data_IF_165907103432
#
_entry.id   IF_165907103432
#
_cell.length_a   1.000
_cell.length_b   1.000
_cell.length_c   1.000
_cell.angle_alpha   90.00
_cell.angle_beta   90.00
_cell.angle_gamma   90.00
#
_symmetry.space_group_name_H-M   'P 1'
#
loop_
_entity.id
_entity.type
_entity.pdbx_description
1 polymer ?
#
# COMPACT_ATOMS: atom_id res chain seq x y z
N UNK A 1 -4.54 7.61 0.42
CA UNK A 1 -4.25 8.73 1.15
C UNK A 1 -3.38 10.33 1.07
N UNK A 2 -2.41 9.61 0.20
CA UNK A 2 -1.06 10.52 0.30
C UNK A 2 -1.26 11.30 -0.97
N UNK A 3 -1.48 10.36 -2.11
CA UNK A 3 -1.82 10.83 -3.90
C UNK A 3 -2.41 12.46 -3.62
N UNK A 4 -3.72 12.12 -3.06
CA UNK A 4 -4.55 12.76 -3.06
C UNK A 4 -4.29 14.55 -2.54
N UNK A 5 -3.84 14.32 -0.84
CA UNK A 5 -2.89 15.36 -0.92
C UNK A 5 -1.49 15.65 -1.19
N UNK A 6 -0.75 15.15 -2.05
CA UNK A 6 0.57 15.40 -3.13
C UNK A 6 -0.44 16.57 -4.25
N UNK A 7 -1.50 15.86 -5.01
CA UNK A 7 -1.74 16.57 -5.72
C UNK A 7 -2.43 18.20 -5.59
N UNK A 8 -2.55 18.96 -4.38
CA UNK A 8 -2.84 19.48 -3.85
C UNK A 8 -2.05 20.99 -3.65
N UNK A 9 -0.77 20.40 -3.46
CA UNK A 9 0.50 20.64 -3.65
C UNK A 9 1.21 20.83 -4.71
N UNK A 10 0.83 20.27 -5.66
CA UNK A 10 1.59 20.42 -7.58
C UNK A 10 1.62 19.48 -7.98
N UNK A 11 1.58 19.13 -8.94
CA UNK A 11 1.58 17.95 -10.20
C UNK A 11 2.88 17.15 -9.82
N UNK A 12 4.11 17.81 -9.25
CA UNK A 12 5.35 16.87 -8.91
C UNK A 12 5.14 16.60 -7.81
N UNK A 13 4.22 16.89 -6.91
CA UNK A 13 3.88 16.33 -5.54
C UNK A 13 3.16 15.24 -5.21
N UNK A 14 2.45 15.08 -6.61
CA UNK A 14 1.40 14.30 -6.70
C UNK A 14 2.17 13.17 -7.45
N UNK A 15 3.00 13.38 -8.17
CA UNK A 15 4.04 12.08 -8.85
C UNK A 15 4.93 11.40 -8.12
N UNK A 16 5.62 12.17 -6.92
CA UNK A 16 6.31 11.68 -6.09
C UNK A 16 5.37 11.23 -4.84
N UNK A 17 4.50 11.24 -4.66
CA UNK A 17 3.71 10.67 -3.69
C UNK A 17 3.09 9.22 -4.43
N UNK A 18 2.54 9.30 -5.86
CA UNK A 18 2.34 8.31 -6.60
C UNK A 18 3.30 6.85 -6.40
N UNK A 19 4.56 7.27 -6.75
CA UNK A 19 5.70 6.50 -6.90
C UNK A 19 5.94 6.19 -5.34
N UNK A 20 6.11 6.47 -4.35
CA UNK A 20 5.79 6.25 -3.11
C UNK A 20 5.24 5.41 -3.30
N UNK A 21 3.66 5.54 -3.32
CA UNK A 21 2.79 4.63 -3.23
C UNK A 21 2.91 3.22 -3.74
N UNK A 22 3.83 3.26 -4.69
CA UNK A 22 3.60 2.14 -6.08
C UNK A 22 4.80 1.47 -5.58
N UNK A 23 5.75 2.13 -4.80
CA UNK A 23 7.28 1.80 -4.26
C UNK A 23 6.41 0.28 -3.22
N UNK A 24 5.92 1.25 -2.13
CA UNK A 24 5.45 0.37 -1.17
C UNK A 24 4.29 -1.18 -1.34
N UNK A 25 3.71 -0.60 -2.30
CA UNK A 25 2.64 -1.88 -2.99
C UNK A 25 3.75 -2.53 -3.40
N UNK A 26 4.69 -2.86 -4.15
CA UNK A 26 6.08 -3.77 -4.58
C UNK A 26 6.47 -4.15 -3.82
N UNK A 27 6.99 -3.19 -2.26
CA UNK A 27 7.35 -4.01 -1.38
C UNK A 27 6.71 -4.76 -0.25
N UNK A 28 5.34 -4.64 -0.44
CA UNK A 28 4.51 -5.84 -0.11
C UNK A 28 4.83 -7.43 -0.73
N UNK A 29 4.96 -7.70 -1.51
CA UNK A 29 5.63 -8.46 -2.12
C UNK A 29 6.99 -9.48 -1.34
N UNK A 30 8.03 -8.65 -1.47
CA UNK A 30 9.38 -9.38 -0.17
C UNK A 30 8.73 -8.94 0.41
N UNK A 31 8.05 -8.73 1.58
CA UNK A 31 7.44 -8.84 2.85
C UNK A 31 7.06 -9.54 3.02
N UNK A 32 5.60 -9.92 2.35
CA UNK A 32 4.90 -11.16 2.40
C UNK A 32 5.84 -12.72 2.01
N UNK A 33 6.77 -12.27 1.18
CA UNK A 33 7.38 -13.47 1.21
C UNK A 33 8.41 -13.65 2.42
N UNK A 34 8.99 -12.89 2.50
CA UNK A 34 9.89 -12.91 4.38
C UNK A 34 8.99 -13.53 4.96
N UNK A 35 8.27 -12.83 5.46
CA UNK A 35 6.89 -13.08 6.20
C UNK A 35 6.61 -14.79 6.44
N UNK A 36 6.19 -15.05 5.13
CA UNK A 36 6.25 -16.56 4.77
C UNK A 36 6.98 -17.26 5.34
N UNK A 37 8.61 -17.12 4.95
CA UNK A 37 9.76 -17.99 5.08
C UNK A 37 9.81 -18.18 6.53
N UNK A 38 9.65 -16.90 6.83
CA UNK A 38 10.23 -17.04 8.82
C UNK A 38 8.72 -17.82 9.92
N UNK A 39 7.61 -17.38 8.91
CA UNK A 39 6.16 -18.85 9.21
C UNK A 39 6.80 -20.40 9.56
N UNK A 40 7.45 -20.48 8.41
CA UNK A 40 8.05 -21.84 7.88
C UNK A 40 8.65 -22.61 8.61
N UNK A 41 10.16 -21.52 8.90
CA UNK A 41 11.09 -22.14 9.82
C UNK A 41 10.80 -21.65 11.10
N UNK A 42 9.38 -21.26 11.64
CA UNK A 42 8.81 -21.63 13.19
C UNK A 42 8.23 -22.64 13.48
N UNK A 43 7.74 -23.83 12.33
CA UNK A 43 6.62 -24.16 12.21
C UNK A 43 6.89 -25.94 12.18
N UNK A 44 8.02 -26.04 11.94
CA UNK A 44 9.09 -27.21 11.46
C UNK A 44 8.58 -28.49 10.61
N UNK A 45 7.44 -28.17 10.72
CA UNK A 45 6.17 -29.02 9.38
C UNK A 45 6.86 -29.41 8.28
N UNK A 46 7.03 -30.14 7.41
CA UNK A 46 6.93 -30.24 5.86
C UNK A 46 5.73 -29.92 5.00
N UNK A 47 4.11 -30.49 6.41
CA UNK A 47 3.10 -29.84 5.58
C UNK A 47 2.62 -28.79 5.54
N UNK A 48 2.72 -28.16 6.44
CA UNK A 48 2.05 -26.79 6.98
C UNK A 48 2.66 -25.74 6.12
N UNK A 49 1.51 -25.29 5.55
CA UNK A 49 1.58 -23.79 4.38
C UNK A 49 2.81 -23.84 3.69
N UNK A 50 2.38 -23.93 2.42
CA UNK A 50 2.83 -23.16 1.10
C UNK A 50 2.68 -21.73 1.47
N UNK A 51 4.05 -21.09 1.01
CA UNK A 51 4.09 -19.38 1.36
C UNK A 51 2.17 -19.12 0.59
N UNK A 52 1.81 -18.61 0.57
CA UNK A 52 0.94 -17.78 -0.28
C UNK A 52 1.62 -16.89 -0.77
N UNK A 53 1.53 -17.13 -2.15
CA UNK A 53 2.38 -16.90 -3.33
C UNK A 53 1.27 -15.89 -3.41
N UNK A 54 2.08 -14.27 -3.50
CA UNK A 54 0.94 -13.09 -3.56
C UNK A 54 0.95 -13.25 -5.01
N UNK A 55 -0.03 -14.32 -5.36
CA UNK A 55 -0.61 -13.94 -7.11
C UNK A 55 -0.97 -12.36 -7.47
N UNK A 56 -1.47 -11.40 -6.46
CA UNK A 56 -1.10 -9.95 -6.73
C UNK A 56 -0.08 -9.48 -7.58
N UNK A 57 0.84 -10.18 -6.80
CA UNK A 57 2.27 -9.41 -7.34
C UNK A 57 3.04 -9.47 -8.95
N UNK A 58 2.14 -11.04 -9.20
CA UNK A 58 2.36 -11.87 -10.16
C UNK A 58 1.69 -10.92 -11.74
N UNK A 59 0.28 -10.08 -11.14
CA UNK A 59 -0.84 -9.74 -12.19
C UNK A 59 -0.24 -8.13 -11.81
N UNK A 60 0.46 -7.31 -10.53
CA UNK A 60 0.70 -6.44 -10.94
C UNK A 60 1.85 -6.01 -11.60
N UNK A 61 3.24 -6.92 -11.53
CA UNK A 61 4.37 -7.22 -12.44
C UNK A 61 3.56 -6.94 -14.07
N UNK A 62 2.85 -7.98 -14.03
CA UNK A 62 1.76 -8.16 -15.84
C UNK A 62 1.50 -6.91 -16.14
N UNK A 63 0.69 -5.97 -14.92
CA UNK A 63 -0.14 -4.94 -15.80
C UNK A 63 0.94 -4.16 -16.05
N UNK A 64 1.90 -4.15 -15.46
CA UNK A 64 2.99 -2.61 -15.25
C UNK A 64 3.79 -3.14 -16.72
N UNK A 65 4.19 -4.26 -17.00
CA UNK A 65 4.83 -5.00 -18.24
C UNK A 65 4.03 -4.28 -19.37
N UNK A 66 2.52 -4.78 -19.15
CA UNK A 66 1.41 -4.13 -20.57
C UNK A 66 1.85 -2.53 -20.68
N UNK A 67 1.80 -2.04 -19.35
CA UNK A 67 1.41 -0.57 -19.36
C UNK A 67 2.76 0.13 -20.12
N UNK A 68 4.15 -0.68 -20.07
CA UNK A 68 5.17 -0.22 -20.72
C UNK A 68 5.58 -0.64 -22.04
N UNK A 69 4.36 -1.38 -22.40
CA UNK A 69 5.03 -1.96 -23.99
C UNK A 69 3.79 -1.54 -24.68
N UNK A 70 2.27 -1.47 -24.18
CA UNK A 70 1.50 -0.66 -25.03
C UNK A 70 1.10 0.75 -24.45
N UNK A 71 1.22 1.39 -25.95
CA UNK A 71 0.75 3.13 -25.68
C UNK A 71 -0.70 3.17 -25.47
N UNK A 72 -1.43 3.32 -24.22
CA UNK A 72 -2.82 3.55 -23.77
C UNK A 72 -3.08 4.88 -24.15
N UNK A 73 -4.08 4.70 -25.06
CA UNK A 73 -4.93 6.34 -25.49
C UNK A 73 -5.09 6.91 -24.03
N UNK A 74 -5.29 8.15 -24.27
CA UNK A 74 -5.65 8.87 -23.46
C UNK A 74 -6.88 8.84 -22.06
N UNK A 75 -7.91 8.67 -23.26
CA UNK A 75 -9.62 8.38 -23.22
C UNK A 75 -9.77 7.07 -22.17
N UNK A 76 -8.66 5.86 -22.67
CA UNK A 76 -8.81 4.45 -21.88
C UNK A 76 -8.12 4.95 -20.50
N UNK A 77 -7.13 5.94 -19.94
CA UNK A 77 -6.39 5.65 -18.87
C UNK A 77 -7.58 6.68 -18.22
N UNK A 78 -8.30 7.67 -18.84
CA UNK A 78 -9.27 8.45 -18.19
C UNK A 78 -10.20 7.47 -17.34
N UNK A 79 -11.06 6.92 -18.17
CA UNK A 79 -11.74 6.14 -17.44
C UNK A 79 -11.61 4.75 -16.80
N UNK A 80 -9.99 4.11 -16.61
CA UNK A 80 -9.21 3.50 -16.21
C UNK A 80 -9.18 4.35 -14.65
N UNK A 81 -8.75 5.44 -14.73
CA UNK A 81 -8.91 5.85 -13.32
C UNK A 81 -9.85 5.93 -12.78
N UNK A 82 -11.15 6.58 -13.82
CA UNK A 82 -11.99 6.94 -12.70
C UNK A 82 -12.40 5.67 -12.46
N UNK A 83 -12.80 4.48 -13.01
CA UNK A 83 -13.28 3.33 -12.58
C UNK A 83 -12.53 2.48 -11.35
N UNK A 84 -10.69 2.90 -11.45
CA UNK A 84 -9.86 2.57 -9.75
C UNK A 84 -10.27 3.42 -8.92
N UNK A 85 -10.90 5.28 -8.77
CA UNK A 85 -10.88 5.46 -8.11
C UNK A 85 -12.31 5.04 -7.18
N UNK A 86 -13.51 4.74 -8.24
CA UNK A 86 -15.17 4.19 -7.44
C UNK A 86 -14.32 3.11 -6.58
N UNK A 87 -13.41 1.97 -7.24
CA UNK A 87 -13.50 0.52 -6.89
C UNK A 87 -12.35 0.92 -5.50
N UNK A 88 -11.56 1.92 -5.25
CA UNK A 88 -10.74 2.72 -4.29
C UNK A 88 -11.42 2.52 -3.07
N UNK A 89 -12.74 3.89 -3.27
CA UNK A 89 -13.41 4.16 -2.22
C UNK A 89 -14.44 3.15 -1.87
N UNK A 90 -14.80 2.36 -2.54
CA UNK A 90 -15.57 1.05 -2.39
C UNK A 90 -14.84 0.14 -1.29
N UNK A 91 -13.36 -0.25 -1.78
CA UNK A 91 -12.73 -0.84 -0.81
C UNK A 91 -12.45 -0.30 0.54
N UNK A 92 -12.46 1.08 0.63
CA UNK A 92 -11.95 1.65 1.77
C UNK A 92 -12.89 1.68 2.37
N UNK A 93 -13.92 2.11 1.81
CA UNK A 93 -15.65 1.75 2.30
C UNK A 93 -15.94 0.24 3.44
N UNK A 94 -15.57 -0.24 2.81
CA UNK A 94 -15.75 -1.99 2.79
C UNK A 94 -14.41 -2.54 4.45
N UNK A 95 -13.42 -1.49 3.81
CA UNK A 95 -12.37 -2.37 5.33
C UNK A 95 -13.09 -0.93 6.46
N UNK A 96 -13.20 0.11 6.74
CA UNK A 96 -13.93 0.69 7.42
C UNK A 96 -15.22 0.32 7.92
N UNK A 97 -16.08 -0.27 6.98
CA UNK A 97 -17.11 -1.65 7.47
C UNK A 97 -17.04 -2.34 8.34
N UNK A 98 -15.80 -3.10 7.66
CA UNK A 98 -15.48 -3.99 8.83
C UNK A 98 -14.17 -4.00 9.37
N UNK A 99 -14.00 -2.56 10.23
CA UNK A 99 -13.35 -1.98 11.28
C UNK A 99 -14.15 -2.41 12.20
N UNK A 100 -14.16 -3.27 13.16
CA UNK A 100 -14.56 -3.29 14.81
C UNK A 100 -14.62 -2.65 16.04
N UNK A 101 -14.97 -1.10 16.02
CA UNK A 101 -14.29 -0.39 16.52
C UNK A 101 -14.58 -0.70 18.32
N UNK A 102 -15.46 -1.70 18.53
CA UNK A 102 -15.32 -2.28 19.90
C UNK A 102 -14.19 -2.97 19.90
N UNK A 103 -13.81 -3.62 19.01
CA UNK A 103 -12.18 -4.60 18.98
C UNK A 103 -10.83 -3.79 19.36
N UNK A 104 -11.36 -2.52 18.78
CA UNK A 104 -10.08 -1.26 18.64
C UNK A 104 -10.40 -0.74 20.38
N UNK A 105 -11.47 -0.59 20.43
CA UNK A 105 -11.56 -0.03 22.24
C UNK A 105 -11.29 -1.22 22.98
N UNK A 106 -11.26 -2.02 23.34
CA UNK A 106 -11.04 -3.42 23.86
C UNK A 106 -9.69 -3.67 23.71
N UNK A 107 -8.30 -3.25 22.46
CA UNK A 107 -7.58 -3.49 22.81
C UNK A 107 -6.73 -2.09 23.35
N UNK A 108 -7.44 -1.13 23.77
CA UNK A 108 -7.05 0.20 24.33
C UNK A 108 -6.65 0.82 23.50
N UNK A 109 -5.85 2.17 23.66
CA UNK A 109 -4.99 3.24 23.81
C UNK A 109 -3.64 2.91 23.26
N UNK A 110 -3.11 1.70 22.99
CA UNK A 110 -1.69 1.62 23.13
C UNK A 110 -1.57 1.20 21.28
N UNK A 111 -2.57 0.98 20.97
CA UNK A 111 -2.12 0.70 19.10
C UNK A 111 -2.44 2.30 18.81
N UNK A 112 -2.95 3.25 18.90
CA UNK A 112 -3.27 4.48 18.56
C UNK A 112 -2.15 5.10 19.00
N UNK A 113 -1.83 5.54 19.42
CA UNK A 113 -0.63 6.01 20.43
C UNK A 113 0.88 5.65 19.77
N UNK A 114 0.72 4.06 19.17
CA UNK A 114 2.19 3.52 18.40
C UNK A 114 1.65 3.81 16.52
N UNK A 115 0.99 3.67 16.48
CA UNK A 115 0.27 4.42 15.33
C UNK A 115 0.66 5.87 15.21
N UNK A 116 0.51 6.86 16.06
CA UNK A 116 0.54 8.24 16.26
C UNK A 116 2.16 8.38 15.85
N UNK A 117 3.23 7.73 17.01
CA UNK A 117 4.16 8.07 17.08
C UNK A 117 4.75 7.18 16.04
N UNK A 118 4.43 6.34 15.30
CA UNK A 118 5.06 5.68 14.22
C UNK A 118 5.10 7.08 13.00
N UNK A 119 3.80 7.70 12.79
CA UNK A 119 3.00 8.62 11.85
C UNK A 119 4.69 9.46 12.19
N UNK A 120 4.55 10.28 13.41
CA UNK A 120 5.50 11.09 13.83
C UNK A 120 6.99 11.24 13.36
N UNK A 121 7.30 10.23 14.08
CA UNK A 121 8.52 9.64 13.22
C UNK A 121 8.56 9.15 11.51
N UNK A 122 7.97 8.52 11.44
CA UNK A 122 7.87 8.87 9.37
C UNK A 122 7.67 10.36 8.78
N UNK A 123 6.75 11.47 9.44
CA UNK A 123 6.82 12.37 8.87
C UNK A 123 7.67 13.40 8.89
N UNK A 124 8.33 13.42 10.39
CA UNK A 124 9.53 14.15 10.94
C UNK A 124 10.66 13.57 10.25
N UNK A 125 11.17 12.32 10.23
CA UNK A 125 12.60 12.24 9.49
C UNK A 125 12.24 12.27 8.14
N UNK A 126 11.10 12.09 7.22
CA UNK A 126 10.79 12.69 5.67
C UNK A 126 10.99 13.64 5.89
N UNK A 127 10.29 15.08 6.54
CA UNK A 127 10.64 16.49 6.32
C UNK A 127 12.04 17.02 6.91
N UNK A 128 12.64 16.07 7.52
CA UNK A 128 14.17 16.35 7.96
C UNK A 128 14.78 15.95 6.65
N UNK A 129 14.75 14.98 6.06
CA UNK A 129 15.60 14.61 4.97
C UNK A 129 15.18 15.75 3.83
N UNK A 130 13.83 15.98 4.04
CA UNK A 130 13.62 16.97 2.59
C UNK A 130 14.33 18.38 2.81
N UNK A 131 14.29 18.80 3.90
CA UNK A 131 15.38 19.89 4.24
C UNK A 131 16.76 19.93 4.24
N UNK A 132 17.38 18.60 4.79
CA UNK A 132 19.09 18.59 4.44
C UNK A 132 19.29 18.17 3.31
N UNK A 133 18.15 17.69 2.08
CA UNK A 133 19.04 17.62 0.72
C UNK A 133 18.59 19.39 -0.30
#
# INVERSE_FOLDING_TARGET
>A
QVIGAGFQNGTLAGETATVAKLTRVAMLAPMVIALGLMARRKSGDPSAARPPMPWFVAAFVAVVALNSLVAVPAEVKQAIVLATTIMLTMGLAAMGLQADISQLRSRGLRPLALAFCAFLFIGGFSLMLVKLA
#
